data_IF_439575388537
#
_entry.id   IF_439575388537
#
_cell.length_a   1.000
_cell.length_b   1.000
_cell.length_c   1.000
_cell.angle_alpha   90.00
_cell.angle_beta   90.00
_cell.angle_gamma   90.00
#
_symmetry.space_group_name_H-M   'P 1'
#
loop_
_entity.id
_entity.type
_entity.pdbx_description
1 polymer ?
#
# COMPACT_ATOMS: atom_id res chain seq x y z
N UNK A 1 24.28 -32.22 4.59
CA UNK A 1 22.66 -32.65 3.76
C UNK A 1 23.14 -31.63 2.37
N UNK A 2 22.34 -31.26 1.82
CA UNK A 2 22.59 -30.47 1.11
C UNK A 2 21.93 -29.51 0.38
N UNK A 3 22.51 -28.14 -0.46
CA UNK A 3 21.46 -27.16 -0.81
C UNK A 3 19.94 -27.37 -1.72
N UNK A 4 19.38 -25.87 -1.24
CA UNK A 4 17.89 -26.51 -2.08
C UNK A 4 18.12 -26.11 -3.18
N UNK A 5 17.98 -27.23 -4.09
CA UNK A 5 18.35 -27.07 -5.83
C UNK A 5 17.70 -28.08 -6.41
N UNK A 6 17.45 -27.89 -7.88
CA UNK A 6 16.76 -29.00 -8.32
C UNK A 6 17.40 -30.41 -8.43
N UNK A 7 17.16 -31.33 -8.46
CA UNK A 7 17.77 -32.46 -8.14
C UNK A 7 16.90 -33.53 -9.52
N UNK A 8 16.05 -32.86 -10.32
CA UNK A 8 15.43 -33.30 -11.39
C UNK A 8 14.02 -34.04 -10.72
N UNK A 9 13.32 -35.17 -11.45
CA UNK A 9 11.94 -35.66 -11.47
C UNK A 9 12.32 -37.02 -10.75
N UNK A 10 12.94 -37.53 -10.27
CA UNK A 10 13.64 -38.97 -9.26
C UNK A 10 13.75 -38.34 -7.56
N UNK A 11 12.72 -38.79 -6.91
CA UNK A 11 12.21 -38.84 -5.53
C UNK A 11 13.94 -39.59 -4.99
N UNK A 12 14.27 -40.27 -5.26
CA UNK A 12 15.63 -40.83 -4.90
C UNK A 12 16.82 -39.97 -4.74
N UNK A 13 16.76 -38.97 -5.82
CA UNK A 13 17.33 -37.74 -5.65
C UNK A 13 17.32 -36.93 -4.32
N UNK A 14 16.09 -36.99 -3.60
CA UNK A 14 16.18 -35.84 -2.51
C UNK A 14 16.01 -37.03 -1.27
N UNK A 15 15.49 -38.18 -1.37
CA UNK A 15 15.79 -39.32 -0.33
C UNK A 15 16.79 -38.92 0.54
N UNK A 16 17.72 -38.74 0.32
CA UNK A 16 19.16 -39.14 0.97
C UNK A 16 19.53 -37.67 1.75
N UNK A 17 18.93 -36.59 1.56
CA UNK A 17 19.15 -35.40 2.37
C UNK A 17 18.19 -34.69 2.69
N UNK A 18 17.08 -35.13 2.60
CA UNK A 18 15.67 -34.51 3.21
C UNK A 18 15.06 -35.77 3.91
N UNK A 19 15.19 -35.85 5.00
CA UNK A 19 15.13 -37.16 6.11
C UNK A 19 13.51 -36.31 6.36
N UNK A 20 12.67 -37.91 6.23
CA UNK A 20 10.81 -37.35 6.55
C UNK A 20 10.57 -38.15 7.70
N UNK A 21 10.36 -37.12 8.95
CA UNK A 21 9.81 -37.63 9.79
C UNK A 21 8.49 -37.36 10.47
N UNK A 22 7.56 -37.47 9.59
CA UNK A 22 6.17 -37.66 9.47
C UNK A 22 5.51 -38.84 8.45
N UNK A 23 4.63 -39.10 8.46
CA UNK A 23 4.49 -40.38 7.59
C UNK A 23 4.84 -40.52 6.47
N UNK A 24 6.31 -41.29 6.78
CA UNK A 24 7.38 -41.82 6.32
C UNK A 24 7.24 -42.76 5.34
N UNK A 25 5.86 -43.81 5.61
CA UNK A 25 5.16 -44.53 5.01
C UNK A 25 4.54 -44.40 3.50
N UNK A 26 4.36 -43.39 3.47
CA UNK A 26 3.38 -42.48 2.30
C UNK A 26 5.00 -42.37 1.37
N UNK A 27 6.08 -41.99 1.51
CA UNK A 27 7.11 -42.10 0.69
C UNK A 27 7.24 -40.78 -0.31
N UNK A 28 6.23 -39.35 -0.02
CA UNK A 28 5.86 -38.84 -0.92
C UNK A 28 6.96 -37.24 -0.44
N UNK A 29 7.51 -37.09 -1.63
CA UNK A 29 8.25 -36.07 -1.64
C UNK A 29 8.55 -34.96 -2.61
N UNK A 30 6.97 -35.03 -3.09
CA UNK A 30 6.74 -34.02 -4.20
C UNK A 30 6.86 -32.61 -3.86
N UNK A 31 6.55 -31.85 -2.43
CA UNK A 31 6.51 -31.26 -1.87
C UNK A 31 8.01 -30.42 -1.77
N UNK A 32 8.54 -31.29 -1.24
CA UNK A 32 9.93 -30.75 -1.07
C UNK A 32 10.96 -30.30 -2.66
N UNK A 33 10.63 -31.49 -3.60
CA UNK A 33 11.15 -31.61 -4.59
C UNK A 33 10.48 -30.13 -5.35
N UNK A 34 9.39 -29.23 -5.55
CA UNK A 34 8.78 -28.45 -5.90
C UNK A 34 9.59 -27.13 -5.27
N UNK A 35 9.71 -27.45 -3.82
CA UNK A 35 10.27 -26.30 -3.17
C UNK A 35 11.86 -26.39 -3.52
N UNK A 36 12.46 -27.19 -4.01
CA UNK A 36 14.22 -26.73 -4.08
C UNK A 36 14.44 -26.60 -5.81
N UNK A 37 12.90 -26.99 -6.43
CA UNK A 37 13.10 -26.58 -8.05
C UNK A 37 13.16 -25.10 -7.75
N UNK A 38 12.34 -24.57 -7.39
CA UNK A 38 12.14 -22.82 -7.12
C UNK A 38 13.44 -22.37 -6.31
N UNK A 39 14.55 -22.96 -5.78
CA UNK A 39 15.40 -22.03 -5.25
C UNK A 39 16.96 -22.13 -6.44
N UNK A 40 16.37 -22.78 -7.62
CA UNK A 40 17.37 -22.69 -8.79
C UNK A 40 16.51 -21.60 -9.46
N UNK A 41 15.62 -21.76 -9.23
CA UNK A 41 15.59 -19.96 -10.86
C UNK A 41 15.91 -18.68 -9.94
N UNK A 42 15.54 -17.83 -10.79
CA UNK A 42 16.23 -16.39 -10.41
C UNK A 42 15.25 -15.11 -10.38
N UNK A 43 15.62 -13.87 -10.19
CA UNK A 43 14.78 -12.86 -10.59
C UNK A 43 13.14 -13.45 -9.84
N UNK A 44 12.60 -12.52 -10.91
CA UNK A 44 11.10 -12.67 -10.70
C UNK A 44 10.74 -13.89 -10.45
N UNK A 45 10.84 -15.03 -11.45
CA UNK A 45 10.97 -16.65 -11.66
C UNK A 45 11.07 -17.08 -10.15
N UNK A 46 12.01 -16.75 -9.37
CA UNK A 46 12.42 -17.23 -7.45
C UNK A 46 11.11 -16.10 -7.31
N UNK A 47 11.23 -15.06 -7.18
CA UNK A 47 10.03 -14.47 -6.46
C UNK A 47 8.68 -15.10 -6.14
N UNK A 48 8.17 -14.80 -7.71
CA UNK A 48 6.58 -15.17 -7.67
C UNK A 48 6.68 -16.75 -7.20
N UNK A 49 7.27 -18.27 -7.57
CA UNK A 49 7.13 -19.08 -7.40
C UNK A 49 7.75 -19.34 -5.67
N UNK A 50 8.39 -18.81 -4.95
CA UNK A 50 8.52 -18.32 -3.45
C UNK A 50 7.52 -17.71 -2.99
N UNK A 51 6.28 -16.97 -3.11
CA UNK A 51 5.69 -16.30 -2.70
C UNK A 51 4.51 -17.51 -3.03
N UNK A 52 4.83 -18.69 -3.51
CA UNK A 52 3.54 -19.34 -3.87
C UNK A 52 4.05 -20.67 -2.91
N UNK A 53 5.11 -20.85 -2.96
CA UNK A 53 5.42 -22.22 -1.70
C UNK A 53 5.95 -22.38 -0.67
N UNK A 54 6.67 -20.86 -0.10
CA UNK A 54 6.69 -20.60 1.10
C UNK A 54 6.05 -19.64 2.13
N UNK A 55 5.74 -19.51 3.13
CA UNK A 55 5.32 -18.79 3.88
C UNK A 55 6.59 -17.89 4.12
N UNK A 56 6.94 -16.88 3.33
CA UNK A 56 8.22 -16.49 3.03
C UNK A 56 8.55 -15.20 3.96
N UNK A 57 7.25 -14.82 4.95
CA UNK A 57 7.69 -14.16 6.16
C UNK A 57 7.70 -14.97 7.17
N UNK A 58 7.65 -16.32 7.56
CA UNK A 58 8.49 -16.97 8.28
C UNK A 58 9.81 -17.44 8.17
N UNK A 59 10.06 -17.39 6.93
CA UNK A 59 11.44 -18.20 6.62
C UNK A 59 12.33 -16.75 6.66
N UNK A 60 12.09 -15.61 6.35
CA UNK A 60 13.07 -14.52 6.31
C UNK A 60 13.22 -14.49 8.02
N UNK A 61 12.56 -14.33 9.06
CA UNK A 61 12.41 -14.55 10.36
C UNK A 61 12.86 -15.47 10.93
N UNK A 62 12.95 -16.30 10.51
CA UNK A 62 13.97 -17.52 10.86
C UNK A 62 15.47 -17.40 10.72
N UNK A 63 15.61 -17.01 9.25
CA UNK A 63 16.98 -16.43 8.75
C UNK A 63 17.59 -15.39 9.77
N UNK A 64 16.41 -14.56 9.94
CA UNK A 64 16.91 -13.57 10.88
C UNK A 64 17.17 -13.89 11.98
N UNK A 65 16.67 -14.73 12.79
CA UNK A 65 17.42 -15.10 14.15
C UNK A 65 18.24 -15.89 14.17
N UNK A 66 18.56 -16.52 12.96
CA UNK A 66 19.83 -17.87 12.64
C UNK A 66 21.57 -16.71 12.84
N UNK A 67 20.98 -15.55 11.80
CA UNK A 67 21.69 -14.42 11.56
C UNK A 67 22.24 -13.71 13.02
N UNK A 68 21.19 -13.56 13.84
CA UNK A 68 21.41 -12.93 15.41
C UNK A 68 22.06 -14.10 16.12
N UNK A 69 21.85 -15.05 16.21
CA UNK A 69 22.42 -16.36 17.27
C UNK A 69 24.00 -16.17 17.00
N UNK A 70 24.10 -16.15 15.95
CA UNK A 70 26.19 -16.07 15.40
C UNK A 70 26.05 -17.92 15.25
N UNK A 71 25.23 -18.58 14.81
CA UNK A 71 25.11 -19.67 14.42
C UNK A 71 26.40 -19.98 13.06
N UNK A 72 27.44 -20.96 13.16
CA UNK A 72 28.29 -21.27 12.20
C UNK A 72 27.90 -22.71 11.78
N UNK A 73 27.10 -23.36 12.22
CA UNK A 73 26.78 -24.79 11.63
C UNK A 73 25.43 -25.19 11.38
N UNK A 74 24.74 -24.30 10.21
CA UNK A 74 23.31 -24.14 10.72
C UNK A 74 23.18 -23.98 8.75
N UNK A 75 22.37 -24.50 7.93
CA UNK A 75 21.58 -24.10 6.57
C UNK A 75 21.81 -22.27 6.33
N UNK A 76 22.49 -21.81 5.57
CA UNK A 76 22.71 -20.66 5.06
C UNK A 76 24.24 -20.08 5.85
N UNK A 77 24.05 -20.66 7.12
CA UNK A 77 25.47 -20.20 7.19
C UNK A 77 26.36 -21.55 7.74
N UNK A 78 27.27 -21.83 7.36
CA UNK A 78 28.33 -22.97 6.97
C UNK A 78 27.64 -24.34 6.26
N UNK A 79 27.34 -25.34 6.92
CA UNK A 79 26.93 -26.53 5.69
C UNK A 79 25.01 -26.45 6.01
N UNK A 80 24.82 -27.14 4.86
CA UNK A 80 23.41 -27.36 4.62
C UNK A 80 22.97 -28.19 5.40
N UNK A 81 22.93 -28.15 6.86
CA UNK A 81 21.85 -29.12 7.26
C UNK A 81 21.22 -28.35 8.57
N UNK A 82 20.62 -28.69 9.36
CA UNK A 82 19.96 -28.49 10.58
C UNK A 82 18.93 -26.94 10.88
N UNK A 83 18.48 -27.68 9.49
CA UNK A 83 17.23 -27.03 8.88
C UNK A 83 15.71 -27.95 8.96
N UNK A 84 14.92 -27.88 9.66
CA UNK A 84 13.18 -28.71 9.18
C UNK A 84 12.25 -27.62 8.37
N UNK A 85 11.53 -28.14 7.59
CA UNK A 85 10.47 -27.98 6.43
C UNK A 85 9.49 -28.80 7.17
N UNK A 86 8.30 -28.05 7.49
CA UNK A 86 6.70 -28.07 7.79
C UNK A 86 6.14 -27.77 6.57
N UNK A 87 5.31 -28.92 5.47
CA UNK A 87 4.24 -28.05 4.75
C UNK A 87 2.70 -27.81 5.38
N UNK A 88 2.45 -26.36 5.76
CA UNK A 88 1.32 -26.63 6.51
C UNK A 88 0.08 -26.89 5.48
N UNK A 89 -0.98 -27.84 6.39
CA UNK A 89 -2.18 -28.30 6.00
C UNK A 89 -3.46 -27.31 4.96
N UNK A 90 -3.05 -25.94 5.62
CA UNK A 90 -4.11 -25.60 5.60
C UNK A 90 -4.13 -24.64 3.83
N UNK A 91 -2.77 -23.87 3.52
CA UNK A 91 -2.47 -23.56 2.55
C UNK A 91 -1.33 -24.43 1.81
N UNK A 92 -0.27 -25.60 2.24
CA UNK A 92 0.20 -25.86 1.02
C UNK A 92 1.71 -25.34 1.59
N UNK A 93 2.10 -24.67 2.14
CA UNK A 93 3.18 -23.52 2.14
C UNK A 93 4.43 -24.08 3.01
N UNK A 94 5.16 -24.18 2.64
CA UNK A 94 6.51 -24.89 3.36
C UNK A 94 6.51 -23.29 4.39
N UNK A 95 7.14 -23.86 5.68
CA UNK A 95 7.81 -23.33 7.12
C UNK A 95 9.22 -24.11 7.01
N UNK A 96 9.75 -23.17 8.16
CA UNK A 96 10.84 -23.35 8.20
C UNK A 96 10.80 -23.40 9.48
N UNK A 97 11.78 -24.16 10.25
CA UNK A 97 12.28 -24.57 11.71
C UNK A 97 14.03 -24.61 11.74
N UNK A 98 14.14 -23.42 12.89
CA UNK A 98 16.14 -24.09 12.93
C UNK A 98 16.15 -25.22 13.54
N UNK A 99 16.83 -26.02 14.04
CA UNK A 99 17.55 -27.08 14.55
C UNK A 99 19.23 -27.14 15.29
N UNK A 100 18.94 -27.90 16.13
CA UNK A 100 20.54 -28.00 16.46
C UNK A 100 21.50 -26.58 16.46
N UNK A 101 20.67 -25.82 17.34
CA UNK A 101 21.55 -24.28 17.33
C UNK A 101 22.12 -24.14 18.43
N UNK A 102 23.06 -25.43 19.30
CA UNK A 102 23.86 -25.11 19.92
C UNK A 102 24.75 -24.74 19.57
N UNK A 103 25.46 -24.27 18.40
CA UNK A 103 26.70 -24.04 17.75
C UNK A 103 26.44 -22.25 17.66
N UNK A 104 26.02 -22.11 18.73
CA UNK A 104 25.15 -20.33 18.41
C UNK A 104 26.54 -19.71 18.91
N UNK A 105 26.58 -18.69 18.94
CA UNK A 105 27.48 -17.28 19.99
C UNK A 105 29.40 -17.62 19.22
N UNK A 106 29.39 -18.44 18.37
CA UNK A 106 30.62 -19.12 17.68
C UNK A 106 31.00 -18.18 16.41
N UNK A 107 30.46 -17.77 16.16
CA UNK A 107 30.53 -16.44 14.39
C UNK A 107 30.68 -15.37 15.14
N UNK A 108 31.58 -14.23 14.25
CA UNK A 108 31.84 -12.97 15.13
C UNK A 108 30.72 -11.79 15.24
N UNK A 109 30.36 -11.03 16.10
CA UNK A 109 29.05 -10.34 16.00
C UNK A 109 28.78 -9.30 15.05
N UNK A 110 30.57 -9.30 14.20
CA UNK A 110 30.24 -7.57 12.83
C UNK A 110 29.69 -9.22 11.84
N UNK A 111 30.36 -10.27 11.75
CA UNK A 111 30.02 -10.97 10.27
C UNK A 111 28.66 -10.56 9.74
N UNK A 112 28.74 -10.81 7.89
CA UNK A 112 27.64 -10.80 7.38
C UNK A 112 26.49 -10.64 7.96
N UNK A 113 25.20 -10.24 8.17
CA UNK A 113 24.06 -10.79 8.46
C UNK A 113 23.01 -11.46 7.23
N UNK A 114 23.49 -11.69 6.10
CA UNK A 114 23.35 -12.50 5.16
C UNK A 114 24.01 -13.28 5.01
N UNK A 115 23.57 -14.89 5.03
CA UNK A 115 24.56 -15.81 4.99
C UNK A 115 24.93 -16.18 3.32
N UNK A 116 25.21 -17.39 2.81
CA UNK A 116 25.44 -18.21 1.80
C UNK A 116 24.20 -18.94 1.35
N UNK A 117 24.57 -19.87 0.59
CA UNK A 117 23.21 -20.96 -0.37
C UNK A 117 22.38 -20.26 -0.79
N UNK A 118 21.67 -21.09 -1.54
CA UNK A 118 20.66 -20.58 -2.55
C UNK A 118 19.55 -19.98 -1.45
N UNK A 119 19.61 -19.84 -0.22
CA UNK A 119 18.13 -18.95 0.48
C UNK A 119 18.68 -17.43 0.83
N UNK A 120 20.31 -17.23 0.35
CA UNK A 120 21.03 -16.16 -0.02
C UNK A 120 20.09 -15.17 -0.99
N UNK A 121 20.15 -15.91 -1.74
CA UNK A 121 19.27 -15.30 -3.36
C UNK A 121 17.97 -14.83 -3.11
N UNK A 122 16.86 -15.89 -2.01
CA UNK A 122 15.82 -15.71 -1.51
C UNK A 122 15.50 -13.99 -0.85
N UNK A 123 16.52 -14.58 -0.42
CA UNK A 123 16.91 -13.34 0.78
C UNK A 123 17.43 -11.92 -0.08
N UNK A 124 18.03 -11.63 -0.97
CA UNK A 124 18.34 -10.42 -1.45
C UNK A 124 17.38 -10.14 -2.67
N UNK A 125 16.27 -10.99 -2.69
CA UNK A 125 15.34 -10.51 -3.69
C UNK A 125 14.41 -8.98 -2.94
N UNK A 126 14.14 -7.88 -3.95
CA UNK A 126 14.03 -6.49 -3.28
C UNK A 126 13.42 -6.24 -1.82
N UNK A 127 11.70 -6.91 -2.18
CA UNK A 127 10.93 -7.21 -1.26
C UNK A 127 11.46 -8.28 0.27
N UNK A 128 12.11 -9.21 -0.07
CA UNK A 128 12.78 -9.96 1.11
C UNK A 128 13.59 -9.59 1.38
N UNK A 129 14.63 -8.78 0.95
CA UNK A 129 15.72 -7.83 1.48
C UNK A 129 15.21 -7.21 2.63
N UNK A 130 14.20 -6.00 2.40
CA UNK A 130 13.35 -5.44 3.37
C UNK A 130 13.28 -5.76 4.24
N UNK A 131 12.04 -7.07 3.71
CA UNK A 131 11.12 -7.66 5.08
C UNK A 131 12.16 -8.53 6.03
N UNK A 132 13.50 -9.34 5.25
CA UNK A 132 14.95 -9.94 6.25
C UNK A 132 15.34 -8.59 7.45
N UNK A 133 15.23 -7.61 6.70
CA UNK A 133 15.98 -6.33 8.08
C UNK A 133 15.06 -6.01 8.75
N UNK A 134 13.49 -5.97 8.67
CA UNK A 134 12.73 -5.90 9.10
C UNK A 134 12.32 -6.35 10.41
N UNK A 135 12.34 -7.81 10.49
CA UNK A 135 12.65 -8.50 11.34
C UNK A 135 14.09 -8.85 12.14
N UNK A 136 15.13 -8.57 11.88
CA UNK A 136 16.16 -8.05 12.31
C UNK A 136 16.27 -7.63 13.12
N UNK A 137 15.39 -6.17 12.80
CA UNK A 137 15.57 -4.74 13.90
C UNK A 137 14.08 -5.37 14.96
N UNK A 138 12.85 -5.96 14.71
CA UNK A 138 12.00 -6.55 15.29
C UNK A 138 12.35 -7.24 16.45
N UNK A 139 13.71 -8.55 16.01
CA UNK A 139 14.14 -8.95 16.89
C UNK A 139 14.99 -8.47 17.55
N UNK A 140 15.41 -7.53 17.39
CA UNK A 140 16.72 -6.89 18.42
C UNK A 140 16.07 -5.78 19.59
N UNK A 141 15.03 -5.53 19.01
CA UNK A 141 13.99 -4.80 19.80
C UNK A 141 13.41 -5.43 21.27
N UNK A 142 12.90 -6.71 20.58
CA UNK A 142 11.74 -7.37 21.35
C UNK A 142 12.37 -8.59 22.29
N UNK A 143 13.09 -9.68 21.28
CA UNK A 143 13.50 -10.71 22.11
C UNK A 143 14.94 -11.03 22.23
N UNK A 144 15.30 -10.17 21.31
CA UNK A 144 17.05 -10.34 21.03
C UNK A 144 18.01 -9.31 21.54
N UNK A 145 18.30 -9.05 22.90
CA UNK A 145 18.40 -7.82 23.19
C UNK A 145 18.79 -7.74 24.47
N UNK A 146 19.67 -7.39 25.16
CA UNK A 146 20.06 -7.92 26.86
C UNK A 146 19.25 -7.42 27.41
N UNK A 147 18.36 -7.01 27.82
CA UNK A 147 17.37 -6.59 28.81
C UNK A 147 16.61 -7.78 28.71
N UNK A 148 16.11 -8.66 27.44
CA UNK A 148 15.31 -9.72 27.30
C UNK A 148 16.16 -10.74 27.46
N UNK A 149 17.52 -10.66 27.24
CA UNK A 149 17.99 -12.04 27.41
C UNK A 149 18.60 -12.15 28.85
N UNK A 150 18.77 -11.00 29.70
CA UNK A 150 19.25 -11.12 30.75
C UNK A 150 18.50 -12.01 31.98
N UNK A 151 17.12 -12.03 32.03
CA UNK A 151 16.31 -13.02 32.81
C UNK A 151 16.91 -14.41 32.56
N UNK A 152 17.32 -14.81 31.05
CA UNK A 152 17.56 -16.02 30.87
C UNK A 152 18.84 -16.56 31.36
N UNK A 153 19.70 -15.19 31.01
CA UNK A 153 20.80 -15.42 31.31
C UNK A 153 21.08 -15.79 33.43
N UNK A 154 20.57 -15.17 33.74
CA UNK A 154 20.27 -15.15 34.95
C UNK A 154 20.10 -16.60 35.41
N UNK A 155 18.72 -17.16 35.07
CA UNK A 155 18.04 -18.22 35.23
C UNK A 155 19.02 -19.16 34.91
N UNK A 156 19.33 -19.47 33.89
CA UNK A 156 20.38 -20.74 33.88
C UNK A 156 21.60 -20.52 34.20
N UNK A 157 22.02 -19.63 34.47
CA UNK A 157 23.63 -19.54 35.10
C UNK A 157 23.25 -19.88 36.79
N UNK A 158 21.96 -19.79 37.83
CA UNK A 158 21.67 -20.15 38.87
C UNK A 158 21.28 -21.82 38.65
N UNK A 159 20.77 -22.18 37.40
CA UNK A 159 20.39 -23.91 37.35
C UNK A 159 21.83 -24.53 37.46
N UNK A 160 22.67 -23.61 36.85
CA UNK A 160 23.82 -24.81 36.41
C UNK A 160 24.93 -24.41 36.60
N UNK A 161 25.27 -23.49 37.54
CA UNK A 161 26.34 -22.55 38.33
C UNK A 161 27.50 -22.11 37.03
N UNK A 162 26.59 -21.91 35.64
CA UNK A 162 27.61 -21.15 34.51
C UNK A 162 28.05 -19.93 34.33
N UNK A 163 29.00 -18.82 33.69
CA UNK A 163 28.68 -17.46 33.58
C UNK A 163 28.61 -17.41 32.32
N UNK A 164 27.39 -16.38 31.85
CA UNK A 164 26.62 -16.58 30.59
C UNK A 164 26.61 -14.79 30.01
N UNK A 165 27.45 -14.60 30.78
CA UNK A 165 27.55 -13.07 30.47
C UNK A 165 28.36 -12.64 29.54
N UNK A 166 29.19 -13.59 28.52
CA UNK A 166 29.86 -13.87 27.08
C UNK A 166 29.00 -13.52 26.31
N UNK A 167 27.56 -14.43 26.48
CA UNK A 167 26.56 -14.39 25.73
C UNK A 167 25.77 -12.52 25.79
N UNK A 168 25.46 -11.84 26.83
CA UNK A 168 24.97 -10.86 27.24
C UNK A 168 25.49 -9.61 25.52
N UNK A 169 27.26 -9.61 26.60
CA UNK A 169 28.05 -9.12 25.26
C UNK A 169 27.91 -9.21 24.00
N UNK A 170 27.72 -10.59 23.55
CA UNK A 170 27.53 -11.03 21.93
C UNK A 170 26.18 -10.52 21.61
N UNK A 171 25.35 -10.50 22.06
CA UNK A 171 23.81 -10.16 21.93
C UNK A 171 23.90 -8.51 22.04
N UNK A 172 24.61 -7.88 22.96
CA UNK A 172 24.50 -6.49 22.91
C UNK A 172 25.38 -5.99 21.18
N UNK A 173 26.40 -6.78 21.34
CA UNK A 173 27.33 -6.40 20.11
C UNK A 173 27.16 -6.37 18.84
N UNK A 174 26.03 -7.75 18.52
CA UNK A 174 25.48 -8.16 17.14
C UNK A 174 24.13 -7.29 17.25
N UNK A 175 23.33 -7.35 18.19
CA UNK A 175 22.12 -5.76 18.06
C UNK A 175 22.82 -4.58 17.41
N UNK A 176 24.28 -4.26 18.08
CA UNK A 176 24.82 -2.77 17.44
C UNK A 176 25.12 -2.56 15.95
N UNK A 177 25.87 -3.87 15.98
CA UNK A 177 25.92 -4.40 14.48
C UNK A 177 24.88 -4.20 13.57
N UNK A 178 24.12 -4.29 13.33
CA UNK A 178 22.22 -4.90 13.50
C UNK A 178 22.10 -3.60 13.09
N UNK A 179 21.97 -2.19 13.59
CA UNK A 179 21.23 -1.37 13.62
C UNK A 179 22.38 -0.20 13.02
N UNK A 180 23.50 -0.67 12.78
CA UNK A 180 24.52 -0.20 11.94
C UNK A 180 24.72 -0.27 10.49
N UNK A 181 24.13 -1.28 9.95
CA UNK A 181 24.30 -1.93 8.70
C UNK A 181 22.67 -1.30 8.02
N UNK A 182 21.53 -0.89 8.81
CA UNK A 182 20.50 -0.50 8.96
C UNK A 182 19.86 1.30 8.29
N UNK A 183 19.23 1.01 7.61
CA UNK A 183 19.40 2.30 6.98
C UNK A 183 18.36 3.70 8.03
N UNK A 184 19.24 4.70 8.36
CA UNK A 184 18.92 5.83 9.47
C UNK A 184 17.57 5.93 9.20
N UNK A 185 16.51 5.62 10.68
CA UNK A 185 15.17 6.08 10.97
C UNK A 185 15.22 7.39 10.25
N UNK A 186 14.03 7.53 9.43
CA UNK A 186 13.53 9.02 9.11
C UNK A 186 11.61 8.60 8.78
N UNK A 187 11.46 10.16 9.01
CA UNK A 187 9.55 10.21 9.29
C UNK A 187 9.32 9.66 7.33
N UNK A 188 8.11 8.85 7.85
CA UNK A 188 6.88 8.60 6.72
C UNK A 188 6.90 9.59 6.06
N UNK A 189 6.83 9.45 4.28
CA UNK A 189 6.70 10.66 3.39
C UNK A 189 5.81 10.51 2.42
N UNK A 190 4.82 10.67 2.06
CA UNK A 190 4.15 11.04 0.87
C UNK A 190 4.99 11.55 -0.58
N UNK A 191 6.00 11.11 -1.63
CA UNK A 191 6.67 11.89 -2.49
C UNK A 191 5.95 12.34 -3.66
N UNK A 192 5.48 11.77 -4.30
CA UNK A 192 4.55 12.06 -5.34
C UNK A 192 4.35 13.50 -5.70
N UNK A 193 4.42 14.09 -6.46
CA UNK A 193 4.19 15.53 -6.66
C UNK A 193 5.37 16.43 -5.74
N UNK A 194 6.20 16.16 -5.10
CA UNK A 194 7.07 16.71 -3.99
C UNK A 194 6.29 16.52 -2.83
N UNK A 195 5.27 15.82 -2.64
CA UNK A 195 4.06 15.72 -1.51
C UNK A 195 3.66 17.25 -1.33
N UNK A 196 3.18 17.64 -2.63
CA UNK A 196 2.61 18.66 -3.06
C UNK A 196 1.14 18.19 -3.43
N UNK A 197 -0.25 18.79 -3.34
CA UNK A 197 -1.31 18.20 -3.81
C UNK A 197 -1.24 18.72 -5.36
N UNK A 198 -2.15 17.84 -5.73
CA UNK A 198 -1.97 17.42 -7.79
C UNK A 198 -3.31 17.26 -8.20
N UNK A 199 -3.66 17.61 -9.49
CA UNK A 199 -4.76 17.43 -10.20
C UNK A 199 -4.17 15.79 -11.02
N UNK A 200 -5.19 14.91 -11.23
CA UNK A 200 -4.76 13.97 -12.50
C UNK A 200 -6.08 13.40 -13.00
N UNK A 201 -6.48 13.19 -14.81
CA UNK A 201 -7.25 13.03 -14.98
C UNK A 201 -7.06 11.15 -15.28
N UNK A 202 -7.71 10.67 -14.35
CA UNK A 202 -7.89 9.14 -13.89
C UNK A 202 -8.73 8.83 -12.62
N UNK A 203 -9.73 8.10 -12.64
CA UNK A 203 -10.16 7.29 -11.61
C UNK A 203 -8.98 6.57 -10.35
N UNK A 204 -8.16 6.64 -10.88
CA UNK A 204 -7.15 6.10 -9.58
C UNK A 204 -5.51 6.65 -9.44
N UNK A 205 -5.16 6.95 -8.44
CA UNK A 205 -3.33 7.63 -8.44
C UNK A 205 -2.78 6.70 -8.02
N UNK A 206 -1.01 6.62 -8.70
CA UNK A 206 -0.25 5.89 -8.00
C UNK A 206 0.34 7.11 -6.91
N UNK A 207 0.66 6.30 -6.22
CA UNK A 207 1.04 7.25 -5.01
C UNK A 207 2.82 6.70 -4.40
N UNK A 208 3.62 7.59 -4.30
CA UNK A 208 5.24 7.05 -4.09
C UNK A 208 5.36 7.85 -3.13
N UNK A 209 5.94 7.02 -2.11
CA UNK A 209 6.90 8.04 -0.69
C UNK A 209 7.87 7.14 -0.52
N UNK A 210 8.41 7.70 0.96
CA UNK A 210 9.27 6.71 1.91
C UNK A 210 8.82 6.55 2.94
N UNK A 211 9.58 5.06 3.68
CA UNK A 211 9.29 4.71 4.70
C UNK A 211 10.14 3.68 5.19
N UNK A 212 10.14 3.85 6.67
CA UNK A 212 11.34 3.20 7.32
C UNK A 212 10.91 1.77 7.64
N UNK A 213 12.09 1.07 8.08
CA UNK A 213 12.29 -0.68 8.19
C UNK A 213 10.76 -1.08 9.18
N UNK A 214 10.51 -0.12 10.06
CA UNK A 214 9.27 -0.43 11.22
C UNK A 214 7.97 -0.49 10.45
N UNK A 215 7.99 0.03 9.18
CA UNK A 215 6.39 -0.06 8.47
C UNK A 215 6.58 -1.21 7.53
N UNK A 216 5.09 -2.03 8.52
CA UNK A 216 4.78 -3.50 7.82
C UNK A 216 2.94 -3.24 7.13
N UNK A 217 2.50 -2.64 6.95
CA UNK A 217 1.16 -2.30 6.19
C UNK A 217 0.95 -0.96 6.14
N UNK A 218 0.77 -0.73 5.09
CA UNK A 218 -0.30 0.34 4.70
C UNK A 218 -2.01 0.76 4.76
N UNK A 219 -2.75 1.40 5.37
CA UNK A 219 -3.98 1.35 5.12
C UNK A 219 -4.35 2.99 4.45
N UNK A 220 -5.44 3.33 3.89
CA UNK A 220 -6.31 4.42 3.47
C UNK A 220 -6.95 4.41 4.74
N UNK A 221 -7.13 5.88 5.70
CA UNK A 221 -8.22 6.06 6.87
C UNK A 221 -9.64 6.04 6.25
N UNK A 222 -10.15 5.25 7.51
CA UNK A 222 -11.69 4.40 6.88
C UNK A 222 -11.60 3.26 7.08
N UNK A 223 -10.64 2.58 6.15
CA UNK A 223 -9.96 1.61 5.05
C UNK A 223 -9.68 0.24 6.68
N UNK A 224 -10.47 -0.69 6.30
CA UNK A 224 -9.61 -2.02 7.48
C UNK A 224 -9.43 -2.82 6.75
N UNK A 225 -8.69 -2.78 5.28
CA UNK A 225 -8.21 -3.52 4.28
C UNK A 225 -6.93 -2.99 4.25
N UNK A 226 -5.66 -3.44 4.17
CA UNK A 226 -4.43 -2.56 4.32
C UNK A 226 -4.38 -2.53 2.38
N UNK A 227 -3.60 -1.84 1.49
CA UNK A 227 -3.13 -1.39 0.75
C UNK A 227 -2.09 -2.65 0.10
N UNK A 228 -2.26 -3.06 -1.34
CA UNK A 228 -1.13 -3.60 -1.88
C UNK A 228 0.07 -2.72 -1.92
N UNK A 229 1.20 -2.82 -1.13
CA UNK A 229 2.52 -2.07 -1.33
C UNK A 229 3.59 -3.04 -2.43
N UNK A 230 4.06 -1.95 -3.14
CA UNK A 230 5.27 -2.14 -3.99
C UNK A 230 6.05 -1.57 -3.12
N UNK A 231 7.15 -2.50 -2.75
CA UNK A 231 8.35 -1.95 -2.01
C UNK A 231 9.42 -1.51 -3.52
N UNK A 232 10.18 -0.58 -3.67
CA UNK A 232 11.14 -0.47 -5.20
C UNK A 232 12.44 0.06 -4.48
N UNK A 233 12.91 -0.43 -3.33
CA UNK A 233 13.94 -0.47 -2.91
C UNK A 233 13.50 -0.68 -1.25
N UNK A 234 14.95 -0.47 -0.73
CA UNK A 234 14.38 -0.83 1.11
C UNK A 234 13.41 0.26 1.98
N UNK A 235 13.92 1.73 1.25
CA UNK A 235 12.76 2.35 2.10
C UNK A 235 11.23 2.85 1.58
N UNK A 236 11.70 2.72 -0.27
CA UNK A 236 10.73 3.51 -0.93
C UNK A 236 9.52 2.55 -1.30
N UNK A 237 8.20 3.19 -1.52
CA UNK A 237 7.18 2.65 -1.42
C UNK A 237 6.15 2.84 -2.49
N UNK A 238 4.98 2.10 -3.10
CA UNK A 238 4.07 2.44 -4.30
C UNK A 238 3.20 1.74 -3.54
N UNK A 239 1.86 2.29 -3.96
CA UNK A 239 0.27 2.21 -3.42
C UNK A 239 -0.25 3.02 -5.13
N UNK A 240 -1.48 2.06 -5.43
CA UNK A 240 -2.50 2.63 -6.12
C UNK A 240 -3.75 2.92 -5.04
N UNK A 241 -4.42 3.84 -5.36
CA UNK A 241 -5.38 4.62 -4.35
C UNK A 241 -6.40 4.68 -5.29
N UNK A 242 -7.95 4.13 -5.37
CA UNK A 242 -9.00 4.99 -5.90
C UNK A 242 -9.40 6.19 -5.70
N UNK A 243 -9.71 7.22 -6.74
CA UNK A 243 -10.58 8.53 -6.59
C UNK A 243 -12.09 8.58 -7.16
N UNK A 244 -12.39 9.59 -6.32
CA UNK A 244 -13.68 9.92 -6.63
C UNK A 244 -13.40 11.41 -7.27
N UNK A 245 -14.43 11.25 -8.62
CA UNK A 245 -14.30 13.17 -9.36
C UNK A 245 -14.19 14.16 -7.83
N UNK A 246 -13.08 15.09 -8.29
CA UNK A 246 -12.94 16.09 -7.55
C UNK A 246 -12.03 15.92 -6.83
N UNK A 247 -12.16 16.38 -5.23
CA UNK A 247 -11.13 16.43 -4.16
C UNK A 247 -10.93 15.10 -3.28
N UNK A 248 -10.26 14.20 -3.65
CA UNK A 248 -9.95 13.30 -2.20
C UNK A 248 -8.70 13.77 -1.46
N UNK A 249 -9.10 13.34 -0.26
CA UNK A 249 -8.22 13.26 0.73
C UNK A 249 -7.29 12.41 1.05
N UNK A 250 -6.25 11.54 0.88
CA UNK A 250 -6.13 10.93 0.84
C UNK A 250 -5.26 10.54 2.37
N UNK A 251 -5.37 10.22 3.26
CA UNK A 251 -4.71 9.83 4.62
C UNK A 251 -3.77 8.51 4.73
N UNK A 252 -2.95 7.96 4.34
CA UNK A 252 -2.29 7.10 4.09
C UNK A 252 -1.57 6.96 5.57
N UNK A 253 -1.92 5.88 6.62
CA UNK A 253 -2.05 5.35 8.21
C UNK A 253 -0.78 4.42 7.62
N UNK A 254 0.49 4.29 8.71
CA UNK A 254 1.72 3.34 8.44
C UNK A 254 1.93 2.68 10.24
N UNK A 255 1.59 1.13 9.59
CA UNK A 255 1.60 0.08 10.95
C UNK A 255 2.71 -0.59 10.99
N UNK A 256 2.82 -0.76 11.99
CA UNK A 256 3.73 -1.75 12.10
C UNK A 256 3.50 -3.44 11.87
N UNK A 257 4.34 -4.22 12.35
CA UNK A 257 4.49 -5.57 12.22
C UNK A 257 3.39 -5.99 13.15
N UNK A 258 2.85 -5.44 14.45
CA UNK A 258 2.28 -5.75 15.76
C UNK A 258 0.45 -5.15 15.16
N UNK A 259 0.53 -4.54 14.40
CA UNK A 259 -0.44 -3.73 14.02
C UNK A 259 -1.20 -2.10 14.74
N UNK A 260 0.32 -1.53 15.05
CA UNK A 260 0.33 -0.90 15.64
C UNK A 260 0.45 0.55 14.56
N UNK A 261 -0.32 1.56 14.92
CA UNK A 261 0.02 3.04 14.07
C UNK A 261 1.58 3.59 14.65
N UNK A 262 2.29 3.74 13.70
CA UNK A 262 4.00 4.32 13.61
C UNK A 262 4.10 5.45 13.10
N UNK A 263 3.20 5.75 11.96
CA UNK A 263 3.21 7.15 11.66
C UNK A 263 1.68 7.04 9.85
N UNK A 264 1.55 8.45 9.79
CA UNK A 264 0.66 8.85 8.68
C UNK A 264 1.01 10.31 8.34
N UNK A 265 0.88 10.24 7.15
CA UNK A 265 0.98 11.11 6.14
C UNK A 265 -0.29 11.53 4.87
N UNK A 266 -0.57 12.77 4.47
CA UNK A 266 -1.90 13.03 3.80
C UNK A 266 -1.59 14.00 2.80
N UNK A 267 -2.09 13.69 1.73
CA UNK A 267 -2.04 14.73 0.23
C UNK A 267 -3.37 14.66 -0.29
N UNK A 268 -3.57 15.73 -0.78
CA UNK A 268 -5.07 16.11 -1.87
C UNK A 268 -4.31 16.12 -2.86
N UNK A 269 -5.40 14.99 -3.52
CA UNK A 269 -5.72 14.52 -5.31
C UNK A 269 -6.79 15.07 -5.54
N UNK A 270 -6.34 15.88 -6.68
CA UNK A 270 -7.95 16.04 -7.29
C UNK A 270 -8.12 15.28 -8.60
N UNK A 271 -9.36 14.59 -8.45
CA UNK A 271 -9.47 13.94 -10.22
C UNK A 271 -10.55 14.68 -11.11
N UNK A 272 -10.19 14.58 -12.32
CA UNK A 272 -10.90 14.95 -13.24
C UNK A 272 -12.31 14.15 -13.66
N UNK A 273 -11.52 12.66 -13.42
CA UNK A 273 -12.54 11.45 -14.19
C UNK A 273 -13.68 11.39 -13.19
N UNK A 274 -14.88 11.46 -13.91
CA UNK A 274 -16.08 11.51 -13.31
C UNK A 274 -16.61 9.48 -13.28
N UNK A 275 -15.83 8.35 -14.00
CA UNK A 275 -15.94 7.51 -14.11
C UNK A 275 -14.97 6.27 -13.58
N UNK A 276 -14.96 4.87 -12.90
CA UNK A 276 -14.09 3.78 -12.71
C UNK A 276 -13.42 3.84 -11.26
N UNK A 277 -14.44 4.36 -10.46
CA UNK A 277 -14.44 3.79 -9.13
C UNK A 277 -15.07 2.60 -8.83
N UNK A 278 -15.19 2.22 -8.00
CA UNK A 278 -15.86 1.22 -6.94
C UNK A 278 -17.57 1.53 -7.29
N UNK A 279 -18.95 0.79 -8.01
CA UNK A 279 -19.75 1.47 -8.38
C UNK A 279 -20.60 -0.14 -8.01
N UNK A 280 -21.50 -0.49 -7.39
CA UNK A 280 -22.40 -2.15 -6.79
C UNK A 280 -22.91 -2.32 -7.27
N UNK A 281 -23.74 -1.25 -7.81
CA UNK A 281 -25.04 -1.74 -8.47
C UNK A 281 -25.03 -1.58 -9.40
N UNK A 282 -24.21 -0.34 -10.69
CA UNK A 282 -24.19 -0.39 -11.18
C UNK A 282 -24.78 1.08 -11.98
N UNK A 283 -25.39 1.77 -11.14
CA UNK A 283 -25.84 3.06 -11.58
C UNK A 283 -25.42 4.30 -12.01
N UNK A 284 -23.72 4.28 -12.02
CA UNK A 284 -22.61 4.91 -11.96
C UNK A 284 -22.37 6.27 -11.15
N UNK A 285 -22.92 6.06 -9.84
CA UNK A 285 -22.52 6.58 -9.14
C UNK A 285 -21.72 5.70 -8.30
N UNK A 286 -20.33 6.57 -7.63
CA UNK A 286 -19.29 5.32 -6.98
C UNK A 286 -19.82 4.78 -5.45
N UNK A 287 -19.44 3.80 -5.49
CA UNK A 287 -20.17 3.58 -4.01
C UNK A 287 -19.83 4.54 -2.47
N UNK A 288 -18.31 5.03 -2.44
CA UNK A 288 -17.65 5.36 -1.55
C UNK A 288 -18.17 6.64 -1.45
N UNK A 289 -18.53 7.45 -2.60
CA UNK A 289 -19.54 9.10 -2.80
C UNK A 289 -21.04 8.42 -2.13
N UNK A 290 -21.53 7.91 -2.39
CA UNK A 290 -23.08 7.30 -2.14
C UNK A 290 -23.22 6.86 -0.48
N UNK A 291 -22.07 6.52 0.16
CA UNK A 291 -22.32 6.25 1.61
C UNK A 291 -21.79 7.15 2.33
N UNK A 292 -20.63 8.27 1.56
CA UNK A 292 -21.04 9.47 1.83
C UNK A 292 -22.14 10.65 2.39
N UNK A 293 -22.75 10.49 1.10
CA UNK A 293 -23.69 11.25 1.12
C UNK A 293 -24.97 11.09 1.40
N UNK A 294 -25.09 9.84 1.90
CA UNK A 294 -26.44 9.27 2.45
C UNK A 294 -27.35 8.60 1.33
N UNK A 295 -26.59 8.40 0.51
CA UNK A 295 -27.75 7.93 -0.85
C UNK A 295 -27.29 6.03 -0.57
N UNK A 296 -27.61 5.20 -1.68
CA UNK A 296 -27.74 3.62 -1.47
C UNK A 296 -26.43 2.94 -2.39
N UNK A 297 -25.47 2.42 -2.08
CA UNK A 297 -24.46 1.64 -2.78
C UNK A 297 -25.16 0.10 -3.13
N UNK A 298 -26.28 -0.13 -3.05
CA UNK A 298 -26.76 -1.65 -3.39
C UNK A 298 -28.50 -1.07 -4.25
N UNK A 299 -28.64 0.26 -4.42
CA UNK A 299 -30.05 0.43 -5.11
C UNK A 299 -29.83 1.39 -5.76
N UNK A 300 -30.25 1.44 -7.45
CA UNK A 300 -29.63 2.22 -8.06
C UNK A 300 -31.01 3.62 -7.86
N UNK A 301 -30.14 3.95 -7.42
CA UNK A 301 -30.83 5.70 -7.02
C UNK A 301 -30.13 6.74 -8.03
N UNK A 302 -29.60 6.86 -8.94
CA UNK A 302 -28.65 8.02 -9.44
C UNK A 302 -29.89 8.88 -9.90
N UNK A 303 -30.98 8.62 -10.63
CA UNK A 303 -32.10 9.53 -11.31
C UNK A 303 -33.00 10.06 -9.87
N UNK A 304 -33.24 9.59 -8.81
CA UNK A 304 -33.57 10.13 -7.65
C UNK A 304 -32.84 11.60 -7.05
N UNK A 305 -33.76 12.50 -6.52
CA UNK A 305 -33.90 13.66 -6.07
C UNK A 305 -34.21 13.54 -4.73
N UNK A 306 -33.35 13.49 -4.03
CA UNK A 306 -34.03 13.40 -2.32
C UNK A 306 -34.49 14.31 -1.10
N UNK A 307 -33.80 15.37 -1.65
CA UNK A 307 -33.92 16.98 -1.30
C UNK A 307 -34.58 17.79 -2.20
N UNK A 308 -35.17 17.71 -2.96
CA UNK A 308 -36.41 17.48 -4.14
C UNK A 308 -36.36 19.22 -4.81
N UNK A 309 -34.61 19.58 -5.08
CA UNK A 309 -34.34 21.12 -5.41
C UNK A 309 -34.20 20.69 -7.26
N UNK A 310 -34.46 19.16 -7.79
CA UNK A 310 -34.52 19.44 -9.08
C UNK A 310 -33.55 18.73 -9.84
N UNK A 311 -32.59 18.51 -8.47
CA UNK A 311 -31.07 17.57 -9.50
C UNK A 311 -31.04 16.31 -8.82
N UNK A 312 -31.04 15.30 -10.11
CA UNK A 312 -30.85 14.00 -9.59
C UNK A 312 -29.65 13.76 -8.81
N UNK A 313 -29.25 12.56 -7.78
CA UNK A 313 -27.91 12.20 -7.53
C UNK A 313 -27.24 12.56 -8.18
N UNK A 314 -27.15 12.11 -9.64
CA UNK A 314 -26.22 11.68 -10.90
C UNK A 314 -25.62 12.91 -11.01
N UNK A 315 -26.42 13.96 -10.97
CA UNK A 315 -26.35 15.19 -11.12
C UNK A 315 -25.23 16.51 -10.64
N UNK A 316 -25.24 15.96 -9.33
CA UNK A 316 -25.05 16.28 -7.79
C UNK A 316 -23.65 15.87 -7.96
N UNK A 317 -23.55 14.68 -8.15
CA UNK A 317 -22.01 13.91 -8.30
C UNK A 317 -21.20 14.21 -9.10
N UNK A 318 -22.07 14.66 -10.71
CA UNK A 318 -21.20 15.94 -11.24
C UNK A 318 -21.20 16.81 -11.21
N UNK A 319 -22.02 17.63 -10.33
CA UNK A 319 -21.76 19.12 -10.27
C UNK A 319 -20.58 19.75 -8.81
N UNK A 320 -20.83 18.07 -7.82
CA UNK A 320 -19.81 18.28 -6.24
C UNK A 320 -20.74 19.19 -5.52
N UNK A 321 -22.23 18.46 -5.75
CA UNK A 321 -22.78 19.26 -4.79
C UNK A 321 -23.55 18.21 -4.02
N UNK A 322 -24.51 18.40 -2.76
CA UNK A 322 -24.92 17.29 -1.96
C UNK A 322 -26.18 17.39 -1.73
N UNK A 323 -26.64 15.97 -2.26
CA UNK A 323 -27.88 15.30 -2.60
C UNK A 323 -29.15 15.27 -1.55
N UNK A 324 -28.69 15.79 0.08
CA UNK A 324 -28.79 15.83 0.84
C UNK A 324 -29.46 17.88 1.82
N UNK A 325 -28.70 18.10 0.37
CA UNK A 325 -29.12 19.84 1.11
C UNK A 325 -29.89 20.50 -0.08
N UNK A 326 -30.80 20.83 -0.04
CA UNK A 326 -31.09 21.66 -1.33
C UNK A 326 -30.63 23.17 -1.63
N UNK A 327 -29.86 23.49 -0.85
CA UNK A 327 -29.44 24.91 -1.54
C UNK A 327 -27.60 24.50 -1.88
N UNK A 328 -27.43 23.25 -1.68
CA UNK A 328 -26.27 22.56 -2.48
C UNK A 328 -26.34 22.56 -4.02
N UNK A 329 -26.45 23.62 -4.97
CA UNK A 329 -26.63 23.68 -6.26
C UNK A 329 -25.64 23.94 -7.06
N UNK A 330 -26.12 23.22 -8.31
CA UNK A 330 -24.81 24.29 -9.39
C UNK A 330 -25.88 25.21 -10.02
N UNK A 331 -25.68 26.47 -9.51
CA UNK A 331 -26.38 27.50 -9.58
C UNK A 331 -25.37 28.85 -10.47
N UNK A 332 -26.11 29.08 -11.21
CA UNK A 332 -25.76 30.87 -12.06
C UNK A 332 -26.20 32.25 -11.71
N UNK A 333 -25.57 32.77 -10.62
CA UNK A 333 -25.95 33.69 -10.11
C UNK A 333 -25.97 34.86 -10.96
N UNK A 334 -27.03 35.81 -11.02
CA UNK A 334 -27.11 37.31 -12.05
C UNK A 334 -26.87 38.12 -10.85
N UNK A 335 -26.53 39.36 -11.03
CA UNK A 335 -26.15 40.82 -10.65
C UNK A 335 -26.05 41.95 -11.95
N UNK A 336 -26.27 42.87 -11.73
CA UNK A 336 -26.34 44.22 -12.12
C UNK A 336 -25.11 44.50 -12.36
N UNK A 337 -24.44 44.69 -12.59
CA UNK A 337 -22.68 45.65 -12.98
C UNK A 337 -22.88 46.63 -13.01
N UNK A 338 -23.29 47.33 -14.27
CA UNK A 338 -23.72 48.83 -15.00
C UNK A 338 -24.98 48.71 -15.48
N UNK A 339 -25.14 50.11 -16.21
CA UNK A 339 -26.46 50.54 -16.99
C UNK A 339 -26.23 49.64 -18.63
N UNK A 340 -25.05 49.19 -18.68
CA UNK A 340 -25.05 48.01 -19.73
C UNK A 340 -24.22 46.53 -19.61
N UNK A 341 -24.28 46.46 -18.55
CA UNK A 341 -23.64 44.91 -18.19
C UNK A 341 -23.96 44.22 -17.23
N UNK A 342 -24.11 42.99 -17.09
CA UNK A 342 -24.61 42.00 -15.92
C UNK A 342 -23.16 41.08 -15.60
N UNK A 343 -23.45 40.78 -14.72
CA UNK A 343 -22.01 39.82 -13.74
C UNK A 343 -23.00 38.93 -13.45
N UNK A 344 -22.12 37.52 -14.20
CA UNK A 344 -22.60 36.65 -13.91
C UNK A 344 -21.61 35.46 -13.20
N UNK A 345 -21.77 35.20 -12.38
CA UNK A 345 -21.33 34.29 -11.13
C UNK A 345 -22.05 32.79 -10.38
N UNK A 346 -20.46 31.84 -10.52
CA UNK A 346 -20.88 30.36 -9.60
C UNK A 346 -20.18 29.97 -9.08
N UNK A 347 -20.13 28.81 -8.10
CA UNK A 347 -19.18 28.13 -7.21
C UNK A 347 -18.44 27.08 -8.40
N UNK A 348 -17.42 27.17 -8.85
CA UNK A 348 -16.80 26.19 -9.99
C UNK A 348 -15.96 25.44 -8.77
N UNK A 349 -16.48 24.01 -8.83
CA UNK A 349 -15.66 23.03 -7.96
C UNK A 349 -14.29 22.53 -8.25
N UNK A 350 -13.97 21.63 -7.54
CA UNK A 350 -12.36 21.36 -7.89
C UNK A 350 -12.92 20.60 -8.36
N UNK A 351 -12.03 19.77 -9.58
CA UNK A 351 -11.77 18.45 -10.76
C UNK A 351 -12.84 19.01 -11.96
N UNK A 352 -13.34 19.90 -11.90
CA UNK A 352 -14.78 20.02 -12.98
C UNK A 352 -14.30 21.33 -13.67
N UNK A 353 -14.50 20.74 -15.00
CA UNK A 353 -14.37 22.21 -16.17
C UNK A 353 -15.81 22.33 -16.45
N UNK A 354 -15.71 24.06 -16.62
CA UNK A 354 -17.02 24.41 -17.26
C UNK A 354 -16.93 25.28 -18.54
N UNK A 355 -18.39 25.47 -19.01
CA UNK A 355 -18.09 26.38 -20.20
C UNK A 355 -19.43 27.61 -19.52
N UNK A 356 -19.10 28.54 -19.17
CA UNK A 356 -20.53 29.77 -19.64
C UNK A 356 -21.12 30.16 -20.69
N UNK A 357 -22.09 29.77 -21.39
CA UNK A 357 -22.46 29.94 -22.80
C UNK A 357 -23.63 30.97 -22.66
N UNK A 358 -23.94 31.48 -23.97
CA UNK A 358 -24.97 32.38 -24.46
C UNK A 358 -25.36 32.14 -25.50
N UNK A 359 -26.87 32.58 -25.98
CA UNK A 359 -27.41 32.57 -26.96
C UNK A 359 -28.46 33.76 -27.06
N UNK A 360 -28.95 34.39 -28.32
CA UNK A 360 -30.04 35.59 -28.34
C UNK A 360 -31.33 35.20 -28.58
N UNK A 361 -31.38 33.72 -28.80
CA UNK A 361 -32.75 32.94 -29.49
C UNK A 361 -33.33 31.99 -28.31
N UNK A 362 -34.32 31.91 -27.75
CA UNK A 362 -34.56 30.75 -26.53
C UNK A 362 -34.97 29.63 -27.36
N UNK A 363 -35.35 29.36 -28.66
CA UNK A 363 -35.92 28.58 -29.49
C UNK A 363 -35.06 28.39 -30.87
N UNK A 364 -33.73 27.18 -31.04
CA UNK A 364 -33.04 27.49 -31.94
C UNK A 364 -31.53 28.23 -31.91
N UNK A 365 -30.62 28.11 -32.52
CA UNK A 365 -29.19 28.80 -32.60
C UNK A 365 -28.55 27.62 -31.96
N UNK A 366 -27.13 28.33 -32.28
CA UNK A 366 -25.81 27.36 -31.59
C UNK A 366 -25.73 28.33 -29.84
N UNK A 367 -25.14 27.76 -29.22
CA UNK A 367 -24.71 27.98 -27.91
C UNK A 367 -23.09 28.53 -28.35
N UNK A 368 -22.76 29.60 -27.98
CA UNK A 368 -21.58 30.35 -28.22
C UNK A 368 -21.28 30.50 -26.39
N UNK A 369 -19.58 30.20 -26.18
CA UNK A 369 -18.70 30.41 -25.21
C UNK A 369 -18.71 31.77 -24.82
N UNK A 370 -18.83 32.09 -23.72
CA UNK A 370 -18.75 33.86 -22.91
C UNK A 370 -17.76 33.31 -21.83
N UNK A 371 -17.23 32.41 -21.52
CA UNK A 371 -16.04 31.82 -20.93
C UNK A 371 -15.87 30.59 -20.59
N UNK A 372 -14.72 30.03 -20.64
CA UNK A 372 -14.62 28.18 -20.85
C UNK A 372 -13.30 28.52 -19.06
N UNK A 373 -13.51 27.68 -18.10
CA UNK A 373 -12.88 27.61 -16.96
C UNK A 373 -12.67 26.34 -16.91
N UNK A 374 -11.15 25.55 -16.92
CA UNK A 374 -10.51 24.03 -16.71
C UNK A 374 -10.84 23.63 -15.42
N UNK A 375 -10.38 22.80 -14.69
CA UNK A 375 -10.31 22.25 -13.90
C UNK A 375 -9.08 22.84 -12.99
N UNK A 376 -9.79 22.70 -11.62
CA UNK A 376 -8.53 23.41 -10.88
C UNK A 376 -8.47 22.53 -9.34
N UNK A 377 -7.20 22.50 -9.15
CA UNK A 377 -7.38 21.90 -7.62
C UNK A 377 -8.45 22.48 -6.37
N UNK A 378 -8.74 23.17 -6.35
CA UNK A 378 -9.71 24.12 -5.12
C UNK A 378 -11.05 24.75 -5.81
N UNK A 379 -11.93 24.78 -4.91
CA UNK A 379 -12.68 25.28 -5.05
C UNK A 379 -12.79 27.04 -5.64
N UNK A 380 -13.76 27.69 -6.38
CA UNK A 380 -13.27 28.80 -6.79
C UNK A 380 -14.41 29.85 -6.97
N UNK A 381 -14.85 30.97 -6.88
CA UNK A 381 -15.91 31.65 -6.94
C UNK A 381 -15.23 32.17 -8.33
N UNK A 382 -16.37 31.50 -9.51
CA UNK A 382 -15.94 32.71 -11.23
C UNK A 382 -16.92 33.53 -11.12
N UNK A 383 -16.25 34.43 -11.88
CA UNK A 383 -16.94 35.70 -12.05
C UNK A 383 -16.52 36.14 -13.91
N UNK A 384 -17.92 36.17 -14.79
CA UNK A 384 -17.82 37.23 -15.64
C UNK A 384 -19.03 38.28 -15.94
N UNK A 385 -18.59 39.41 -16.72
CA UNK A 385 -19.16 40.15 -17.49
C UNK A 385 -19.72 39.81 -18.53
N UNK A 386 -21.47 40.11 -18.95
CA UNK A 386 -21.45 40.00 -20.26
C UNK A 386 -22.14 41.57 -20.65
N UNK A 387 -22.69 41.85 -21.63
CA UNK A 387 -23.09 42.88 -21.42
C UNK A 387 -24.56 42.59 -21.89
N UNK A 388 -25.09 43.64 -21.21
CA UNK A 388 -27.22 43.86 -21.39
C UNK A 388 -27.87 43.88 -23.11
N UNK A 389 -28.40 43.19 -23.64
CA UNK A 389 -28.60 43.23 -24.52
C UNK A 389 -29.84 44.07 -24.20
N UNK A 390 -30.48 45.34 -25.53
CA UNK A 390 -31.24 45.80 -25.86
C UNK A 390 -32.52 45.13 -26.79
N UNK A 391 -33.87 45.73 -26.09
CA UNK A 391 -35.07 45.17 -26.70
C UNK A 391 -35.13 45.37 -28.14
N UNK A 392 -35.95 44.31 -28.84
CA UNK A 392 -36.12 43.17 -28.92
C UNK A 392 -35.57 41.82 -28.29
N UNK A 393 -33.81 41.96 -28.19
CA UNK A 393 -33.11 40.88 -28.13
C UNK A 393 -32.97 40.74 -26.65
N UNK A 394 -34.01 39.59 -26.70
CA UNK A 394 -33.05 38.50 -25.33
C UNK A 394 -31.98 37.74 -25.73
N UNK A 395 -31.24 37.76 -23.92
CA UNK A 395 -29.82 37.06 -24.00
C UNK A 395 -30.42 35.86 -23.09
N UNK A 396 -30.30 34.70 -23.51
CA UNK A 396 -30.56 33.22 -22.60
C UNK A 396 -28.94 32.91 -22.22
N UNK A 397 -28.50 32.69 -20.87
CA UNK A 397 -26.76 31.93 -20.62
C UNK A 397 -28.02 30.70 -19.91
N UNK A 398 -26.46 29.67 -20.13
CA UNK A 398 -26.33 28.63 -19.24
C UNK A 398 -24.81 28.07 -19.39
N UNK A 399 -24.56 27.42 -18.39
CA UNK A 399 -23.58 26.99 -16.97
C UNK A 399 -23.68 25.32 -17.22
N UNK A 400 -22.25 24.63 -18.26
CA UNK A 400 -22.30 23.71 -18.70
C UNK A 400 -20.98 23.05 -18.14
N UNK A 401 -21.43 21.91 -17.68
CA UNK A 401 -20.10 21.00 -17.06
C UNK A 401 -19.56 20.06 -18.17
N UNK A 402 -18.29 20.16 -18.26
CA UNK A 402 -17.61 19.92 -19.66
C UNK A 402 -16.70 18.66 -19.32
N UNK A 403 -16.80 17.41 -19.73
CA UNK A 403 -16.53 16.06 -19.81
C UNK A 403 -14.97 16.54 -19.41
N UNK A 404 -14.05 15.70 -18.34
CA UNK A 404 -12.99 15.47 -17.95
C UNK A 404 -11.88 15.67 -19.25
N UNK A 405 -11.40 16.77 -19.00
CA UNK A 405 -10.14 16.83 -20.17
C UNK A 405 -8.95 16.72 -19.44
#
# INVERSE_FOLDING_TARGET
GFDLQDRGNDPEAYRWFYLKENHQDRDDFTRIMQLAKAFSLSGSALDSRSQELLDVNQWLRVFALKSLSGDADTYGFGYPHNQLFYFRPSDGKALTFPWDLDFAWTRSPSDPLVGGANVARLIALPNNLRLYYAHLLDLINTSFNPDYAARWTTHYAGLVGQNYGGVLQYITQRANYVRNQLPKAFPFRITTNNGQDFLVNAPRAVLAGRGWLDIRDLYLAGSTAPLAITWTGLTNWQITVPLLLGTNLLQVLARDAHGQLVASNQIMVTSTAATGAPDADGDGLPDNWETTHGTSPLEPDADQDTDLDGFSHRAEYLAGTDPQDPRSRLELGFRRHSASELKLSYLAQAGRSYALQYRDTFTGGQWLDLASQPAALTNRLFEAIAPVVAPPTARFYRLVLLPGQ
#
